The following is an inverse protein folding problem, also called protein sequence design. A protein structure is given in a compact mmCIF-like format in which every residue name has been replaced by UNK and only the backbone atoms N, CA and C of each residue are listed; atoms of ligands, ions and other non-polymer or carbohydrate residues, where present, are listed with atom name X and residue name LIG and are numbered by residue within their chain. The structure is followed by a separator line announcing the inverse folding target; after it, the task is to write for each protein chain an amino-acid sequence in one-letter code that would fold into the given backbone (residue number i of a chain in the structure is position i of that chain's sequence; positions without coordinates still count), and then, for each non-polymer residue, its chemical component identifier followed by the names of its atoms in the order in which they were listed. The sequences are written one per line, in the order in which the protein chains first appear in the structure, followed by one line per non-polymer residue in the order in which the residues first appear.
data_IF_598413415305
#
_entry.id   IF_598413415305
#
_cell.length_a   1.000
_cell.length_b   1.000
_cell.length_c   1.000
_cell.angle_alpha   90.00
_cell.angle_beta   90.00
_cell.angle_gamma   90.00
#
_symmetry.space_group_name_H-M   'P 1'
#
loop_
_entity.id
_entity.type
_entity.pdbx_description
1 polymer ?
#
# COMPACT_ATOMS: atom_id res chain seq x y z
N UNK A 1 14.52 -24.43 8.96
CA UNK A 1 14.62 -24.17 7.48
C UNK A 1 14.71 -25.79 6.54
N UNK A 2 14.08 -25.64 5.42
CA UNK A 2 14.24 -27.03 5.00
C UNK A 2 15.42 -26.92 3.97
N UNK A 3 16.68 -27.90 4.50
CA UNK A 3 17.24 -27.72 3.41
C UNK A 3 17.31 -28.89 2.20
N UNK A 4 17.81 -28.08 1.22
CA UNK A 4 16.83 -28.69 -0.37
C UNK A 4 18.32 -29.36 -1.18
N UNK A 5 18.57 -30.51 -1.81
CA UNK A 5 19.63 -30.55 -2.40
C UNK A 5 20.60 -29.46 -3.38
N UNK A 6 19.33 -28.20 -3.38
CA UNK A 6 20.43 -27.25 -4.56
C UNK A 6 21.02 -26.51 -3.29
N UNK A 7 20.37 -26.33 -2.00
CA UNK A 7 21.08 -25.38 -1.35
C UNK A 7 22.48 -26.27 -0.90
N UNK A 8 22.26 -27.16 -0.75
CA UNK A 8 23.19 -27.91 -0.22
C UNK A 8 24.54 -27.82 -1.25
N UNK A 9 24.22 -28.43 -2.24
CA UNK A 9 25.22 -28.29 -4.06
C UNK A 9 25.76 -26.74 -4.16
N UNK A 10 24.64 -25.59 -3.41
CA UNK A 10 24.91 -24.32 -3.38
C UNK A 10 26.14 -24.20 -2.26
N UNK A 11 25.93 -24.72 -0.95
CA UNK A 11 27.20 -24.64 0.06
C UNK A 11 28.25 -24.98 -0.43
N UNK A 12 28.45 -26.40 -0.83
CA UNK A 12 29.79 -26.72 -1.64
C UNK A 12 30.44 -25.85 -2.50
N UNK A 13 29.72 -25.17 -3.26
CA UNK A 13 30.41 -24.24 -4.18
C UNK A 13 30.85 -23.01 -3.39
N UNK A 14 30.13 -22.68 -2.93
CA UNK A 14 30.59 -21.69 -1.43
C UNK A 14 31.78 -21.70 -1.28
N UNK A 15 31.78 -23.18 -0.35
CA UNK A 15 33.16 -23.27 0.10
C UNK A 15 34.12 -23.30 0.11
N UNK A 16 33.97 -23.89 -1.25
CA UNK A 16 35.12 -24.31 -1.98
C UNK A 16 35.18 -23.38 -3.85
N UNK A 17 35.89 -22.71 -3.79
CA UNK A 17 35.90 -22.26 -5.25
C UNK A 17 36.46 -23.00 -6.42
N UNK A 18 37.21 -24.06 -6.07
CA UNK A 18 37.72 -24.61 -6.82
C UNK A 18 37.05 -25.79 -6.87
N UNK A 19 35.35 -26.28 -6.97
CA UNK A 19 34.45 -26.92 -7.35
C UNK A 19 33.79 -26.39 -8.57
N UNK A 20 34.06 -26.61 -9.69
CA UNK A 20 33.25 -25.94 -10.87
C UNK A 20 32.22 -27.08 -11.30
N UNK A 21 31.73 -28.16 -10.74
CA UNK A 21 30.71 -29.55 -11.27
C UNK A 21 30.37 -29.97 -10.11
N UNK A 22 29.23 -30.13 -9.49
CA UNK A 22 28.83 -30.73 -8.14
C UNK A 22 27.44 -31.12 -8.25
N UNK A 23 26.99 -32.65 -8.09
CA UNK A 23 25.95 -33.35 -8.48
C UNK A 23 25.77 -34.57 -7.49
N UNK A 24 24.21 -34.53 -7.40
CA UNK A 24 24.00 -36.26 -6.55
C UNK A 24 23.72 -36.82 -7.29
N UNK A 25 24.03 -38.48 -7.57
CA UNK A 25 22.93 -39.04 -8.01
C UNK A 25 22.42 -40.22 -7.17
N UNK A 26 21.93 -40.86 -7.59
CA UNK A 26 21.03 -42.50 -7.00
C UNK A 26 21.83 -43.45 -7.38
N UNK A 27 22.02 -44.30 -6.43
CA UNK A 27 22.95 -45.64 -6.30
C UNK A 27 22.50 -46.28 -7.93
N UNK A 28 21.24 -46.20 -8.49
CA UNK A 28 21.34 -46.45 -10.09
C UNK A 28 21.69 -45.50 -10.89
N UNK A 29 22.29 -44.75 -10.78
CA UNK A 29 22.94 -43.56 -11.72
C UNK A 29 21.95 -42.04 -11.98
N UNK A 30 20.99 -42.56 -11.43
CA UNK A 30 19.74 -41.45 -11.89
C UNK A 30 20.38 -39.80 -11.42
N UNK A 31 20.12 -38.93 -12.21
CA UNK A 31 20.58 -37.46 -11.18
C UNK A 31 18.97 -37.34 -10.73
N UNK A 32 19.34 -36.65 -9.04
CA UNK A 32 18.63 -36.12 -8.28
C UNK A 32 18.26 -34.98 -8.55
N UNK A 33 16.77 -34.14 -9.00
CA UNK A 33 16.72 -32.60 -8.84
C UNK A 33 17.75 -31.68 -7.61
N UNK A 34 17.34 -30.68 -7.93
CA UNK A 34 17.43 -29.70 -6.77
C UNK A 34 16.52 -28.95 -5.80
N UNK A 35 15.63 -29.85 -6.57
CA UNK A 35 14.36 -29.39 -5.29
C UNK A 35 14.02 -29.81 -4.41
N UNK A 36 14.88 -31.36 -4.58
CA UNK A 36 14.62 -32.61 -4.01
C UNK A 36 15.23 -32.22 -1.81
N UNK A 37 14.35 -32.60 -0.80
CA UNK A 37 14.61 -32.53 0.36
C UNK A 37 15.56 -32.91 0.91
N UNK A 38 16.72 -32.70 1.72
CA UNK A 38 17.71 -33.29 2.42
C UNK A 38 17.17 -34.54 3.28
N UNK A 39 15.95 -34.56 4.15
CA UNK A 39 15.29 -35.69 4.43
C UNK A 39 15.20 -36.72 3.80
N UNK A 40 14.42 -36.46 2.57
CA UNK A 40 14.33 -37.53 1.39
C UNK A 40 15.95 -38.34 0.85
N UNK A 41 16.58 -37.42 0.73
CA UNK A 41 18.14 -37.96 0.55
C UNK A 41 18.87 -38.61 1.05
N UNK A 42 18.83 -38.85 2.33
CA UNK A 42 19.26 -39.06 3.54
C UNK A 42 18.76 -40.53 3.81
N UNK A 43 17.23 -40.83 3.23
CA UNK A 43 16.56 -42.13 3.36
C UNK A 43 17.64 -43.33 2.83
N UNK A 44 18.25 -43.03 1.20
CA UNK A 44 18.96 -44.04 0.51
C UNK A 44 20.30 -43.66 0.43
N UNK A 45 21.21 -44.62 -0.17
CA UNK A 45 22.90 -44.28 -0.14
C UNK A 45 22.76 -43.76 -1.01
N UNK A 46 23.79 -42.86 -2.02
CA UNK A 46 23.49 -41.74 -2.85
C UNK A 46 24.84 -41.47 -3.22
N UNK A 47 25.10 -41.00 -4.32
CA UNK A 47 26.69 -40.88 -5.36
C UNK A 47 27.10 -39.37 -5.24
N UNK A 48 27.85 -38.71 -5.08
CA UNK A 48 28.63 -37.23 -4.71
C UNK A 48 29.80 -37.43 -5.71
N UNK A 49 29.16 -36.44 -7.17
CA UNK A 49 30.15 -36.40 -7.91
C UNK A 49 30.58 -34.90 -7.87
N UNK A 50 31.97 -34.43 -7.82
CA UNK A 50 32.20 -33.28 -7.29
C UNK A 50 33.63 -33.76 -8.76
N UNK A 51 33.47 -32.62 -9.46
CA UNK A 51 35.06 -32.25 -10.36
C UNK A 51 35.28 -33.65 -11.29
N UNK A 52 33.99 -34.65 -11.44
CA UNK A 52 34.35 -36.03 -12.11
C UNK A 52 34.82 -36.98 -11.18
N UNK A 53 35.01 -36.97 -9.94
CA UNK A 53 35.55 -37.78 -8.36
C UNK A 53 34.05 -38.18 -8.46
N UNK A 54 33.89 -39.73 -7.81
CA UNK A 54 32.65 -40.17 -7.79
C UNK A 54 32.77 -40.58 -6.09
N UNK A 55 32.10 -39.66 -5.26
CA UNK A 55 31.93 -41.04 -3.50
C UNK A 55 30.76 -40.63 -3.05
N UNK A 56 30.99 -42.18 -2.66
CA UNK A 56 29.57 -43.03 -2.57
C UNK A 56 29.62 -42.66 -0.89
N UNK A 57 28.33 -42.16 -0.18
CA UNK A 57 28.02 -42.22 0.54
C UNK A 57 26.93 -42.92 1.04
N UNK A 58 27.35 -43.76 2.16
CA UNK A 58 26.54 -44.83 2.38
C UNK A 58 25.54 -43.92 4.23
N UNK A 59 24.43 -43.33 3.87
CA UNK A 59 23.66 -42.77 4.84
C UNK A 59 23.52 -43.67 5.88
N UNK A 60 23.38 -43.48 7.62
CA UNK A 60 23.08 -44.03 8.31
C UNK A 60 21.60 -44.19 8.53
N UNK A 61 20.98 -45.73 8.51
CA UNK A 61 19.70 -45.77 8.65
C UNK A 61 19.04 -45.17 10.27
N UNK A 62 18.27 -44.20 9.88
CA UNK A 62 17.91 -43.89 11.51
C UNK A 62 17.29 -44.78 12.04
N UNK A 63 17.61 -45.48 13.44
CA UNK A 63 17.46 -45.79 14.53
C UNK A 63 15.73 -45.30 14.55
N UNK A 64 14.61 -46.57 14.68
CA UNK A 64 13.25 -45.86 15.18
C UNK A 64 13.22 -45.41 16.70
N UNK A 65 13.52 -44.47 17.38
CA UNK A 65 13.33 -43.97 18.66
C UNK A 65 11.99 -44.51 18.78
N UNK A 66 11.80 -45.15 20.22
CA UNK A 66 10.75 -45.55 20.65
C UNK A 66 9.43 -44.79 20.57
N UNK A 67 8.56 -45.04 20.37
CA UNK A 67 7.56 -44.09 19.89
C UNK A 67 6.85 -43.12 21.40
N UNK A 68 6.85 -43.84 22.69
CA UNK A 68 7.28 -42.59 23.67
C UNK A 68 8.36 -41.52 24.18
N UNK A 69 9.58 -41.61 23.44
CA UNK A 69 9.99 -41.07 24.30
C UNK A 69 10.76 -40.32 22.82
N UNK A 70 9.92 -40.27 21.59
CA UNK A 70 9.82 -39.16 20.69
C UNK A 70 8.38 -38.38 21.07
N UNK A 71 7.84 -38.70 21.81
CA UNK A 71 6.89 -37.74 22.32
C UNK A 71 6.66 -36.79 23.24
N UNK A 72 7.74 -37.62 24.09
CA UNK A 72 8.26 -36.98 25.47
C UNK A 72 9.57 -35.46 24.92
N UNK A 73 10.19 -35.82 23.89
CA UNK A 73 11.32 -35.23 23.24
C UNK A 73 10.48 -33.62 22.52
N UNK A 74 9.27 -33.88 21.79
CA UNK A 74 8.82 -34.04 21.08
C UNK A 74 7.51 -31.97 21.81
N UNK A 75 7.41 -33.06 23.49
CA UNK A 75 6.88 -31.72 23.90
C UNK A 75 7.96 -30.88 24.54
N UNK A 76 9.46 -31.23 24.89
CA UNK A 76 10.22 -30.58 25.38
C UNK A 76 10.64 -29.94 24.28
N UNK A 77 10.82 -29.74 22.99
CA UNK A 77 11.39 -29.03 21.59
C UNK A 77 9.92 -27.64 22.11
N UNK A 78 8.38 -28.52 21.85
CA UNK A 78 7.60 -27.46 21.98
C UNK A 78 7.67 -26.13 22.81
N UNK A 79 7.70 -26.91 24.31
CA UNK A 79 8.19 -25.77 25.21
C UNK A 79 9.29 -24.79 25.13
N UNK A 80 10.68 -25.44 25.11
CA UNK A 80 11.64 -24.16 24.60
C UNK A 80 11.40 -23.58 23.38
N UNK A 81 11.19 -24.13 22.37
CA UNK A 81 10.12 -23.09 21.40
C UNK A 81 9.47 -22.12 21.80
N UNK A 82 8.80 -22.14 22.70
CA UNK A 82 7.61 -21.44 23.50
C UNK A 82 8.50 -20.22 24.44
N UNK A 83 9.46 -20.82 25.12
CA UNK A 83 10.39 -19.77 25.96
C UNK A 83 10.93 -19.44 25.06
N UNK A 84 11.81 -19.61 23.88
CA UNK A 84 12.42 -18.71 23.15
C UNK A 84 11.68 -18.14 22.43
N UNK A 85 10.68 -18.37 21.86
CA UNK A 85 9.71 -17.29 21.10
C UNK A 85 9.04 -16.16 21.96
N UNK A 86 8.82 -16.49 23.26
CA UNK A 86 8.82 -15.59 24.41
C UNK A 86 9.87 -14.30 24.84
N UNK A 87 10.94 -14.79 25.16
CA UNK A 87 12.03 -13.94 25.38
C UNK A 87 12.55 -13.50 24.37
N UNK A 88 12.64 -13.53 23.52
CA UNK A 88 12.80 -13.01 21.71
C UNK A 88 11.66 -12.45 21.29
N UNK A 89 10.87 -12.42 22.08
CA UNK A 89 9.64 -11.63 21.53
C UNK A 89 9.71 -10.13 21.03
N UNK A 90 9.98 -9.50 22.15
CA UNK A 90 10.11 -7.93 22.20
C UNK A 90 10.93 -7.54 21.05
N UNK A 91 12.32 -7.95 20.97
CA UNK A 91 13.37 -7.77 19.79
C UNK A 91 12.81 -7.91 18.52
N UNK A 92 12.29 -9.25 18.01
CA UNK A 92 11.83 -9.56 17.38
C UNK A 92 10.43 -8.54 16.59
N UNK A 93 9.69 -8.18 17.35
CA UNK A 93 8.56 -7.43 16.89
C UNK A 93 9.12 -5.94 17.52
N UNK A 94 9.67 -5.16 18.07
CA UNK A 94 10.57 -3.98 17.79
C UNK A 94 11.31 -3.64 16.46
N UNK A 95 11.69 -4.84 15.81
CA UNK A 95 12.31 -4.61 14.80
C UNK A 95 11.51 -4.77 13.50
N UNK A 96 10.24 -5.38 13.63
CA UNK A 96 9.46 -5.44 12.57
C UNK A 96 8.38 -4.53 12.68
N UNK A 97 8.54 -3.67 13.51
CA UNK A 97 7.86 -2.58 13.71
C UNK A 97 8.32 -1.34 12.85
N UNK A 98 9.49 -1.27 13.43
CA UNK A 98 10.87 -0.76 12.88
C UNK A 98 10.91 -0.54 11.49
N UNK A 99 10.65 -1.49 11.23
CA UNK A 99 10.43 -1.90 9.61
C UNK A 99 9.62 -1.46 9.08
N UNK A 100 8.39 -1.68 9.40
CA UNK A 100 6.52 -1.39 8.91
C UNK A 100 6.97 0.33 9.10
N UNK A 101 7.76 0.38 10.00
CA UNK A 101 7.56 2.42 9.99
C UNK A 101 8.48 3.00 8.71
N UNK A 102 9.70 2.44 8.72
CA UNK A 102 10.83 2.75 7.91
C UNK A 102 9.90 2.61 6.64
N UNK A 103 9.20 1.40 6.21
CA UNK A 103 8.27 0.96 4.90
C UNK A 103 7.48 2.67 4.68
N UNK A 104 6.65 2.67 6.04
CA UNK A 104 5.43 3.75 5.92
C UNK A 104 5.82 4.83 5.59
N UNK A 105 7.36 5.38 6.12
CA UNK A 105 8.14 6.62 5.49
C UNK A 105 8.59 6.64 4.47
N UNK A 106 9.09 5.71 3.96
CA UNK A 106 9.51 5.24 2.34
C UNK A 106 8.73 5.79 1.26
N UNK A 107 7.09 5.19 1.46
CA UNK A 107 6.21 5.05 0.60
C UNK A 107 5.46 6.38 1.11
N UNK A 108 4.98 6.93 2.16
CA UNK A 108 5.10 8.51 1.95
C UNK A 108 5.30 9.80 1.42
N UNK A 109 6.90 9.66 1.62
CA UNK A 109 7.77 10.16 1.32
C UNK A 109 7.60 10.02 -0.46
N UNK A 110 7.16 8.97 -0.85
CA UNK A 110 7.39 8.72 -2.59
C UNK A 110 5.75 9.23 -2.82
N UNK A 111 5.04 9.20 -1.96
CA UNK A 111 3.52 9.95 -2.22
C UNK A 111 3.36 11.23 -1.73
N UNK A 112 4.37 11.95 -1.72
CA UNK A 112 4.57 13.24 -1.36
C UNK A 112 4.67 14.26 -2.04
N UNK A 113 5.41 14.42 -3.10
CA UNK A 113 5.13 14.89 -4.36
C UNK A 113 3.67 14.77 -5.56
N UNK A 114 3.01 13.84 -4.96
CA UNK A 114 1.79 13.70 -5.52
C UNK A 114 0.66 14.42 -5.08
N UNK A 115 0.84 14.29 -3.63
CA UNK A 115 -0.13 15.00 -2.83
C UNK A 115 -0.12 16.65 -3.18
N UNK A 116 1.15 16.84 -3.49
CA UNK A 116 1.76 18.18 -3.30
C UNK A 116 1.02 18.99 -4.97
N UNK A 117 0.84 18.00 -6.07
CA UNK A 117 0.23 18.20 -7.21
C UNK A 117 -1.48 18.55 -6.86
N UNK A 118 -1.85 17.47 -6.33
CA UNK A 118 -2.95 17.54 -6.08
C UNK A 118 -3.30 18.45 -5.73
N UNK A 119 -2.80 19.14 -4.30
CA UNK A 119 -3.07 20.14 -3.54
C UNK A 119 -3.15 21.56 -4.24
N UNK A 120 -1.92 21.79 -5.45
CA UNK A 120 -1.87 22.70 -6.29
C UNK A 120 -3.29 22.53 -7.08
N UNK A 121 -3.65 21.32 -7.67
CA UNK A 121 -5.01 21.57 -8.68
C UNK A 121 -6.10 21.68 -7.85
N UNK A 122 -5.93 21.50 -6.75
CA UNK A 122 -7.46 22.19 -5.96
C UNK A 122 -7.45 23.52 -5.34
N UNK A 123 -6.56 24.40 -4.96
CA UNK A 123 -6.15 25.54 -4.85
C UNK A 123 -6.14 26.30 -5.92
N UNK A 124 -6.17 25.67 -7.39
CA UNK A 124 -6.27 26.23 -8.75
C UNK A 124 -8.03 26.67 -9.05
N UNK A 125 -8.66 25.90 -8.54
CA UNK A 125 -10.02 25.59 -8.91
C UNK A 125 -10.75 26.43 -7.46
N UNK A 126 -10.23 26.39 -6.75
CA UNK A 126 -11.10 27.40 -5.65
C UNK A 126 -10.88 28.76 -6.12
N UNK A 127 -9.77 29.18 -6.37
CA UNK A 127 -9.36 30.97 -6.60
C UNK A 127 -9.86 30.95 -7.98
N UNK A 128 -10.24 30.16 -9.06
CA UNK A 128 -11.24 30.32 -9.70
C UNK A 128 -12.51 30.36 -9.54
N UNK A 129 -13.05 29.54 -8.87
CA UNK A 129 -14.57 30.08 -8.72
C UNK A 129 -15.02 31.12 -7.98
N UNK A 130 -13.68 31.42 -6.77
CA UNK A 130 -13.76 32.70 -5.96
C UNK A 130 -13.86 34.10 -6.93
N UNK A 131 -13.01 33.64 -7.68
CA UNK A 131 -12.86 34.94 -8.69
C UNK A 131 -14.29 35.08 -10.06
N UNK A 132 -14.85 33.94 -10.10
CA UNK A 132 -16.50 34.05 -11.17
C UNK A 132 -17.35 34.41 -9.99
N UNK A 133 -17.46 33.89 -9.26
CA UNK A 133 -18.42 34.42 -7.98
C UNK A 133 -18.06 36.20 -7.63
N UNK A 134 -17.43 36.30 -7.66
CA UNK A 134 -16.92 37.84 -7.27
C UNK A 134 -16.92 38.27 -8.20
N UNK A 135 -16.36 37.90 -9.71
CA UNK A 135 -16.87 38.75 -11.35
C UNK A 135 -18.59 38.62 -11.15
N UNK A 136 -19.22 37.94 -10.89
CA UNK A 136 -20.83 37.83 -10.84
C UNK A 136 -21.49 38.36 -9.94
N UNK A 137 -21.23 38.88 -8.95
CA UNK A 137 -21.69 39.81 -7.90
C UNK A 137 -21.41 41.35 -8.36
N UNK A 138 -20.34 41.43 -8.83
CA UNK A 138 -19.86 42.93 -9.57
C UNK A 138 -20.70 43.33 -10.36
N UNK A 139 -20.82 42.27 -11.09
CA UNK A 139 -21.78 42.16 -13.01
C UNK A 139 -23.77 42.71 -12.09
N UNK A 140 -23.84 41.87 -11.02
CA UNK A 140 -25.13 41.86 -10.65
C UNK A 140 -25.36 43.33 -9.83
N UNK A 141 -24.18 43.89 -9.20
CA UNK A 141 -24.54 45.27 -8.53
C UNK A 141 -24.18 46.59 -9.11
N UNK A 142 -23.86 46.35 -10.96
CA UNK A 142 -23.67 47.57 -12.07
C UNK A 142 -25.11 46.94 -12.69
N UNK A 143 -25.46 46.11 -12.80
CA UNK A 143 -26.78 45.59 -13.43
C UNK A 143 -27.79 46.60 -12.71
N UNK A 144 -27.79 46.14 -11.32
CA UNK A 144 -29.11 46.90 -10.23
C UNK A 144 -28.50 47.97 -9.74
N UNK A 145 -27.67 49.11 -10.51
CA UNK A 145 -27.29 50.90 -10.05
C UNK A 145 -27.50 51.11 -11.24
N UNK A 146 -27.63 50.52 -12.97
CA UNK A 146 -27.85 50.67 -13.69
C UNK A 146 -29.64 50.80 -13.64
N UNK A 147 -30.30 49.47 -13.68
CA UNK A 147 -31.63 49.73 -13.75
C UNK A 147 -32.00 50.78 -12.63
N UNK A 148 -31.48 51.36 -11.82
CA UNK A 148 -32.00 52.20 -10.53
C UNK A 148 -31.99 53.81 -11.14
N UNK A 149 -30.63 53.91 -11.73
CA UNK A 149 -30.35 54.99 -12.36
C UNK A 149 -31.54 54.97 -13.47
N UNK A 150 -32.10 54.53 -14.49
CA UNK A 150 -32.57 54.52 -15.41
C UNK A 150 -33.77 54.27 -14.91
N UNK A 151 -34.44 54.33 -13.79
CA UNK A 151 -35.66 54.11 -13.22
C UNK A 151 -36.31 55.71 -12.62
N UNK A 152 -34.87 56.14 -12.41
CA UNK A 152 -35.17 57.54 -11.13
C UNK A 152 -34.91 58.86 -11.84
N UNK A 153 -33.66 58.48 -12.39
CA UNK A 153 -33.16 59.59 -13.49
C UNK A 153 -34.07 59.79 -15.06
N UNK A 154 -34.21 58.99 -15.84
CA UNK A 154 -34.07 58.90 -17.40
C UNK A 154 -35.92 58.51 -17.47
N UNK A 155 -36.13 57.34 -17.13
CA UNK A 155 -37.23 56.87 -17.61
C UNK A 155 -38.31 56.68 -16.40
N UNK A 156 -39.43 56.71 -16.62
CA UNK A 156 -40.49 56.42 -15.76
C UNK A 156 -40.78 54.81 -15.32
N UNK A 157 -41.43 54.20 -14.37
CA UNK A 157 -41.00 53.19 -13.95
C UNK A 157 -42.41 51.96 -14.97
N UNK A 158 -42.92 52.41 -15.79
CA UNK A 158 -43.97 51.91 -16.60
C UNK A 158 -43.18 51.36 -17.86
N UNK A 159 -42.23 52.20 -18.12
CA UNK A 159 -41.45 51.88 -19.07
C UNK A 159 -40.44 50.78 -19.02
N UNK A 160 -40.04 50.97 -17.71
CA UNK A 160 -38.81 49.94 -17.50
C UNK A 160 -38.87 48.21 -16.75
N UNK A 161 -40.47 48.47 -15.93
CA UNK A 161 -41.41 47.30 -15.94
C UNK A 161 -41.26 46.11 -17.11
N UNK A 162 -41.84 46.11 -18.55
CA UNK A 162 -40.96 44.84 -18.76
C UNK A 162 -39.68 44.59 -19.24
N UNK A 163 -39.04 45.47 -19.35
CA UNK A 163 -37.53 45.74 -19.62
C UNK A 163 -36.80 44.14 -18.69
N UNK A 164 -37.35 44.87 -17.32
CA UNK A 164 -36.52 44.87 -16.18
C UNK A 164 -36.90 42.68 -15.66
N UNK A 165 -38.38 42.71 -16.20
CA UNK A 165 -39.17 40.92 -16.25
C UNK A 165 -37.96 40.28 -17.26
N UNK A 166 -37.63 40.77 -18.56
CA UNK A 166 -37.21 40.40 -19.65
C UNK A 166 -35.65 39.73 -19.17
N UNK A 167 -34.78 40.99 -18.72
CA UNK A 167 -33.54 40.84 -17.80
C UNK A 167 -33.51 39.58 -16.84
N UNK A 168 -34.23 39.45 -16.23
CA UNK A 168 -34.29 38.62 -15.10
C UNK A 168 -34.95 37.28 -15.45
N UNK A 169 -35.23 37.05 -16.32
CA UNK A 169 -35.34 35.60 -17.50
C UNK A 169 -34.23 35.32 -18.10
N UNK A 170 -33.64 36.55 -18.47
CA UNK A 170 -32.09 36.24 -19.34
C UNK A 170 -31.56 35.91 -18.34
N UNK A 171 -31.21 36.54 -16.91
CA UNK A 171 -30.31 35.85 -15.84
C UNK A 171 -30.78 35.03 -15.32
N UNK A 172 -31.83 34.14 -15.50
CA UNK A 172 -32.19 33.05 -15.15
C UNK A 172 -31.63 31.99 -16.09
N UNK A 173 -31.92 32.35 -17.10
CA UNK A 173 -31.68 31.51 -18.47
C UNK A 173 -30.38 31.31 -18.37
N UNK A 174 -29.45 32.10 -18.30
CA UNK A 174 -28.01 31.99 -18.49
C UNK A 174 -27.70 31.55 -17.49
N UNK A 175 -27.74 31.72 -15.95
CA UNK A 175 -27.61 30.82 -14.76
C UNK A 175 -28.00 29.00 -14.89
N UNK A 176 -29.18 28.84 -15.38
CA UNK A 176 -29.97 27.57 -15.50
C UNK A 176 -28.88 27.11 -16.83
N UNK A 177 -28.74 27.56 -17.96
CA UNK A 177 -27.52 27.05 -19.03
C UNK A 177 -26.51 27.06 -18.89
N UNK A 178 -25.58 28.21 -17.96
CA UNK A 178 -24.24 27.44 -17.38
C UNK A 178 -24.70 26.54 -16.35
N UNK A 179 -25.49 26.22 -15.25
CA UNK A 179 -25.43 25.28 -14.65
C UNK A 179 -25.62 23.61 -15.29
N UNK A 180 -26.93 23.91 -16.73
CA UNK A 180 -26.35 22.76 -17.56
C UNK A 180 -25.27 22.12 -17.90
N UNK A 181 -24.35 23.56 -18.63
CA UNK A 181 -23.17 22.86 -19.13
C UNK A 181 -22.43 22.68 -18.37
N UNK A 182 -22.23 23.51 -17.62
CA UNK A 182 -21.22 22.97 -16.25
C UNK A 182 -21.83 21.78 -15.37
N UNK A 183 -22.69 21.16 -15.88
CA UNK A 183 -23.52 19.85 -15.50
C UNK A 183 -22.58 19.62 -13.71
N UNK A 184 -23.77 19.77 -13.03
CA UNK A 184 -23.73 19.64 -11.77
C UNK A 184 -22.58 18.29 -10.37
N UNK A 185 -21.67 19.11 -10.48
CA UNK A 185 -20.84 18.70 -9.41
C UNK A 185 -20.89 19.45 -8.22
N UNK A 186 -21.69 20.20 -8.27
CA UNK A 186 -21.45 20.64 -6.38
C UNK A 186 -21.07 20.25 -5.10
N UNK A 187 -21.01 18.54 -5.64
CA UNK A 187 -20.16 18.03 -4.40
C UNK A 187 -18.86 18.04 -4.65
N UNK A 188 -18.20 18.83 -4.20
CA UNK A 188 -16.46 19.10 -4.25
C UNK A 188 -15.76 18.09 -3.85
N UNK A 189 -16.51 17.00 -2.95
CA UNK A 189 -15.44 16.29 -2.36
C UNK A 189 -15.61 14.93 -3.04
N UNK A 190 -17.10 14.57 -3.61
CA UNK A 190 -17.24 13.39 -4.39
C UNK A 190 -16.60 13.11 -6.00
N UNK A 191 -17.09 14.13 -6.61
CA UNK A 191 -16.80 14.30 -8.46
C UNK A 191 -15.20 15.33 -8.48
N UNK A 192 -15.14 15.66 -7.66
CA UNK A 192 -13.48 16.02 -7.58
C UNK A 192 -12.95 14.86 -8.04
N UNK A 193 -13.03 13.33 -7.24
CA UNK A 193 -12.36 12.31 -7.63
C UNK A 193 -12.41 12.01 -9.14
N UNK A 194 -13.65 11.91 -9.85
CA UNK A 194 -13.67 11.71 -11.35
C UNK A 194 -13.05 12.47 -12.15
N UNK A 195 -13.41 13.26 -12.02
CA UNK A 195 -12.45 14.76 -13.19
C UNK A 195 -11.19 15.20 -12.98
N UNK A 196 -10.77 14.74 -11.54
CA UNK A 196 -9.48 14.59 -11.11
C UNK A 196 -9.23 13.50 -12.01
N UNK A 197 -9.61 11.91 -11.52
CA UNK A 197 -8.80 11.18 -12.46
C UNK A 197 -8.39 11.26 -13.33
N UNK A 198 -9.21 11.81 -14.76
CA UNK A 198 -9.31 11.72 -15.60
C UNK A 198 -8.64 12.93 -16.22
N UNK A 199 -8.29 14.04 -15.45
CA UNK A 199 -7.42 15.23 -15.79
C UNK A 199 -5.97 14.68 -14.72
N UNK A 200 -5.58 13.69 -14.56
CA UNK A 200 -4.85 13.16 -13.64
C UNK A 200 -4.05 12.24 -14.42
N UNK A 201 -5.42 11.29 -14.84
CA UNK A 201 -4.56 10.79 -16.21
C UNK A 201 -4.22 11.36 -17.69
N UNK A 202 -5.18 12.10 -17.86
CA UNK A 202 -4.46 12.96 -19.08
C UNK A 202 -3.57 13.91 -18.93
N UNK A 203 -3.44 14.26 -17.86
CA UNK A 203 -1.68 14.84 -17.26
C UNK A 203 -0.99 13.61 -16.99
N UNK A 204 -1.37 12.66 -16.90
CA UNK A 204 -0.16 11.50 -16.89
C UNK A 204 0.40 11.14 -17.60
N UNK A 205 -0.41 11.11 -18.63
CA UNK A 205 -0.22 10.25 -20.11
C UNK A 205 0.57 11.52 -20.94
N UNK A 206 0.59 12.48 -20.43
CA UNK A 206 1.61 13.45 -21.03
C UNK A 206 3.16 13.79 -20.21
N UNK A 207 3.42 13.30 -19.09
CA UNK A 207 4.55 13.48 -18.48
C UNK A 207 4.89 12.21 -17.77
N UNK A 208 4.50 11.23 -18.40
CA UNK A 208 4.62 9.60 -18.39
C UNK A 208 4.55 8.99 -16.78
N UNK A 209 3.31 10.14 -16.04
CA UNK A 209 3.20 9.64 -14.72
C UNK A 209 2.30 8.29 -14.49
N UNK A 210 3.24 7.54 -13.90
CA UNK A 210 2.22 5.75 -13.74
C UNK A 210 1.05 6.06 -12.54
N UNK A 211 -0.10 6.30 -13.49
CA UNK A 211 -1.76 5.98 -11.94
C UNK A 211 -1.44 4.61 -11.66
N UNK A 212 -1.03 3.97 -12.53
CA UNK A 212 -1.06 2.28 -12.04
C UNK A 212 -0.23 2.22 -10.41
N UNK A 213 1.42 2.86 -10.98
CA UNK A 213 2.26 2.82 -9.81
C UNK A 213 1.91 3.68 -8.29
N UNK A 214 0.87 4.69 -8.49
CA UNK A 214 0.38 5.66 -7.66
C UNK A 214 -0.52 5.03 -6.91
N UNK A 215 -1.51 4.08 -7.27
CA UNK A 215 -2.51 3.08 -6.74
C UNK A 215 -1.75 2.19 -6.20
N UNK A 216 -0.70 1.25 -6.72
CA UNK A 216 -0.29 0.37 -5.74
C UNK A 216 0.84 0.93 -4.47
N UNK A 217 1.20 2.24 -4.70
CA UNK A 217 1.65 2.34 -3.81
C UNK A 217 0.73 2.80 -2.60
N UNK A 218 -0.17 3.49 -2.79
CA UNK A 218 -1.22 3.74 -2.17
C UNK A 218 -2.13 2.32 -1.31
N UNK A 219 -2.36 1.33 -1.51
CA UNK A 219 -2.41 0.21 -2.03
C UNK A 219 -1.82 -0.30 -0.61
N UNK A 220 -0.25 -0.39 -0.70
CA UNK A 220 0.83 -0.79 -0.21
C UNK A 220 1.18 0.10 1.15
N UNK A 221 0.98 1.34 1.17
CA UNK A 221 1.06 1.92 2.06
C UNK A 221 -0.41 1.77 3.32
N UNK A 222 -1.79 1.39 3.06
CA UNK A 222 -2.59 1.27 3.47
C UNK A 222 -2.47 -0.43 4.18
N UNK A 223 -1.92 -1.17 3.30
CA UNK A 223 -1.82 -2.53 4.06
C UNK A 223 -0.61 -2.38 5.57
N UNK A 224 0.39 -1.48 4.90
CA UNK A 224 1.59 -1.20 5.64
C UNK A 224 1.09 -1.08 7.35
N UNK A 225 0.28 -0.01 6.46
CA UNK A 225 -0.72 0.71 8.08
C UNK A 225 -1.60 -0.12 8.52
N UNK A 226 -1.86 -0.75 7.80
CA UNK A 226 -3.09 -2.16 8.71
C UNK A 226 -2.36 -3.23 9.40
N UNK A 227 -0.82 -3.54 8.81
CA UNK A 227 -0.78 -4.18 9.72
C UNK A 227 0.21 -3.92 10.75
N UNK A 228 0.69 -2.78 10.76
CA UNK A 228 1.41 -1.98 11.96
C UNK A 228 0.22 -1.78 13.05
N UNK A 229 -1.00 -1.31 12.76
CA UNK A 229 -1.96 -1.16 13.66
C UNK A 229 -2.43 -2.83 14.32
N UNK A 230 -2.60 -3.53 13.46
CA UNK A 230 -2.75 -5.19 14.04
C UNK A 230 -1.63 -5.72 15.03
N UNK A 231 -0.03 -4.90 14.48
CA UNK A 231 1.13 -6.01 14.72
C UNK A 231 0.74 -4.81 16.22
N UNK A 232 0.53 -3.55 16.47
CA UNK A 232 0.44 -2.43 17.96
C UNK A 232 -0.79 -3.81 18.74
N UNK A 233 -2.00 -3.61 18.15
CA UNK A 233 -2.96 -4.34 18.83
C UNK A 233 -2.86 -5.38 19.29
N UNK A 234 -2.39 -6.30 18.98
CA UNK A 234 -1.94 -7.85 19.31
C UNK A 234 -0.82 -7.41 20.25
N UNK A 235 0.10 -6.54 20.21
CA UNK A 235 1.28 -6.20 20.83
C UNK A 235 0.38 -5.89 23.06
N UNK A 236 -0.70 -4.62 22.44
CA UNK A 236 -1.58 -4.22 23.57
C UNK A 236 -2.04 -5.59 24.13
N UNK A 237 -3.16 -5.96 23.36
CA UNK A 237 -3.73 -7.37 24.08
C UNK A 237 -3.58 -8.56 24.85
N UNK A 238 -1.83 -8.75 24.57
CA UNK A 238 -1.04 -9.62 24.99
C UNK A 238 -0.05 -8.90 26.52
N UNK A 239 -0.07 -7.60 26.57
CA UNK A 239 0.46 -7.30 27.85
C UNK A 239 -0.78 -7.82 28.82
N UNK A 240 -0.65 -8.37 29.83
CA UNK A 240 -1.63 -8.55 30.82
C UNK A 240 -1.98 -6.85 31.53
N UNK A 241 -3.43 -7.21 31.74
CA UNK A 241 -3.47 -6.00 32.60
C UNK A 241 -2.35 -5.70 33.46
N UNK A 242 -1.92 -4.57 33.57
CA UNK A 242 -0.56 -4.18 34.73
C UNK A 242 -1.72 -2.73 35.31
N UNK A 243 -2.61 -2.92 35.39
CA UNK A 243 -3.75 -1.66 35.46
C UNK A 243 -4.87 -1.80 36.90
N UNK A 244 -4.57 -3.10 37.23
CA UNK A 244 -6.08 -3.89 38.07
C UNK A 244 -5.46 -3.82 39.13
N UNK A 245 -4.46 -3.52 39.86
CA UNK A 245 -3.01 -3.66 41.08
C UNK A 245 -3.13 -2.49 41.66
N UNK A 246 -3.11 -0.92 41.07
CA UNK A 246 -3.16 0.32 41.76
C UNK A 246 -4.12 0.83 42.35
N UNK A 247 -4.93 0.33 42.39
CA UNK A 247 -6.11 0.80 43.47
C UNK A 247 -6.82 0.71 44.35
N UNK A 248 -6.15 -0.75 45.17
CA UNK A 248 -5.76 -1.00 46.37
C UNK A 248 -4.68 -0.81 47.54
N UNK A 249 -4.65 0.73 47.81
CA UNK A 249 -3.43 0.96 48.75
C UNK A 249 -3.84 2.31 49.36
#
# INVERSE_FOLDING_TARGET
MLSTVGSFLQDIQNEDKGVKTAAIFTADGNKIPASTLMGILLMNDFKLVINKITYDVQCPKQEKLSSEHATEMETMMSLVYRLFTAIHFDKYQKKKENHLLEKIDHLKKQLQPLEKLKAGIEGRSEARISRLLWTGLALLSIQGGALAWFTWWVYSWDIMEPVTYFITFANSMVFFAYFLVTRQDYTYSAVSGRQFLHFFYKKSKQEHFDVEQYNKLKDDLEKAKAALKHLRHSLYFRLPVEEELNDKN
#
